data_IF_916555182232
#
_entry.id   IF_916555182232
#
_cell.length_a   1.000
_cell.length_b   1.000
_cell.length_c   1.000
_cell.angle_alpha   90.00
_cell.angle_beta   90.00
_cell.angle_gamma   90.00
#
_symmetry.space_group_name_H-M   'P 1'
#
loop_
_entity.id
_entity.type
_entity.pdbx_description
1 polymer ?
2 non-polymer ?
3 non-polymer ?
4 non-polymer ?
5 water ?
#
# COMPACT_ATOMS: atom_id res chain seq x y z
N UNK A 1 -7.06 -2.25 9.74
CA UNK A 1 -6.47 -2.24 11.10
C UNK A 1 -5.14 -1.49 11.06
N UNK A 2 -5.25 -0.19 10.90
CA UNK A 2 -4.16 0.77 10.93
C UNK A 2 -3.72 1.05 12.35
N UNK A 3 -2.41 1.08 12.62
CA UNK A 3 -1.95 1.50 13.94
C UNK A 3 -2.26 2.97 14.15
N UNK A 4 -2.58 3.37 15.38
CA UNK A 4 -3.19 4.69 15.59
C UNK A 4 -2.23 5.81 15.38
N UNK A 5 -0.91 5.55 15.44
CA UNK A 5 0.10 6.58 15.25
C UNK A 5 0.29 6.99 13.79
N UNK A 6 -0.32 6.26 12.88
CA UNK A 6 -0.15 6.55 11.43
C UNK A 6 -1.45 7.13 10.87
N UNK A 7 -1.34 8.12 9.99
CA UNK A 7 -2.46 8.57 9.13
C UNK A 7 -2.64 7.52 8.05
N UNK A 8 -3.75 7.58 7.33
CA UNK A 8 -3.93 6.60 6.27
C UNK A 8 -2.82 6.70 5.24
N UNK A 9 -2.45 7.93 4.86
CA UNK A 9 -1.39 8.12 3.88
C UNK A 9 -0.08 7.53 4.43
N UNK A 10 0.19 7.72 5.71
CA UNK A 10 1.43 7.21 6.29
C UNK A 10 1.43 5.69 6.34
N UNK A 11 0.25 5.11 6.59
CA UNK A 11 0.09 3.65 6.61
C UNK A 11 0.19 3.11 5.20
N UNK A 12 -0.41 3.83 4.25
CA UNK A 12 -0.26 3.46 2.84
C UNK A 12 1.22 3.41 2.48
N UNK A 13 1.96 4.46 2.82
CA UNK A 13 3.40 4.49 2.54
C UNK A 13 4.11 3.31 3.21
N UNK A 14 3.75 2.99 4.44
CA UNK A 14 4.41 1.94 5.19
C UNK A 14 4.19 0.59 4.53
N UNK A 15 3.01 0.37 3.95
CA UNK A 15 2.69 -0.92 3.36
C UNK A 15 3.08 -1.06 1.89
N UNK A 16 3.05 0.02 1.10
CA UNK A 16 3.14 -0.07 -0.34
C UNK A 16 4.27 0.72 -0.99
N UNK A 17 5.00 1.56 -0.25
CA UNK A 17 6.10 2.32 -0.81
C UNK A 17 7.42 1.96 -0.14
N UNK A 18 7.45 1.94 1.20
CA UNK A 18 8.71 1.78 1.93
C UNK A 18 9.04 0.32 2.19
N UNK A 19 9.51 -0.34 1.14
CA UNK A 19 9.88 -1.74 1.21
C UNK A 19 11.26 -1.78 1.85
N UNK A 20 11.33 -2.12 3.14
CA UNK A 20 12.60 -1.90 3.86
C UNK A 20 13.68 -2.90 3.49
N UNK A 21 13.33 -3.99 2.78
CA UNK A 21 14.22 -5.02 2.27
C UNK A 21 13.64 -5.48 0.96
N UNK A 22 14.48 -5.81 -0.03
CA UNK A 22 13.96 -6.39 -1.27
C UNK A 22 13.42 -7.79 -1.06
N UNK A 23 13.57 -8.34 0.12
CA UNK A 23 13.07 -9.67 0.43
C UNK A 23 11.77 -9.56 1.20
N UNK A 24 10.73 -10.26 0.69
CA UNK A 24 9.39 -10.07 1.27
C UNK A 24 9.33 -10.48 2.74
N UNK A 25 9.90 -11.62 3.08
CA UNK A 25 9.78 -12.11 4.46
C UNK A 25 10.31 -11.05 5.42
N UNK A 26 11.47 -10.45 5.10
CA UNK A 26 12.01 -9.36 5.93
C UNK A 26 11.12 -8.11 5.90
N UNK A 27 10.73 -7.68 4.71
CA UNK A 27 9.94 -6.47 4.57
C UNK A 27 8.60 -6.56 5.30
N UNK A 28 7.95 -7.72 5.22
CA UNK A 28 6.62 -7.88 5.83
C UNK A 28 6.68 -7.86 7.35
N UNK A 29 7.85 -8.09 7.95
CA UNK A 29 7.95 -8.01 9.40
C UNK A 29 7.47 -6.65 9.89
N UNK A 30 7.77 -5.60 9.13
CA UNK A 30 7.39 -4.24 9.52
C UNK A 30 5.88 -4.12 9.57
N UNK A 31 5.24 -4.45 8.46
CA UNK A 31 3.79 -4.37 8.35
C UNK A 31 3.13 -5.23 9.42
N UNK A 32 3.52 -6.51 9.49
CA UNK A 32 2.92 -7.44 10.41
C UNK A 32 3.18 -7.03 11.85
N UNK A 33 4.39 -6.56 12.17
CA UNK A 33 4.64 -6.13 13.55
C UNK A 33 3.81 -4.90 13.89
N UNK A 34 3.49 -4.05 12.90
CA UNK A 34 2.65 -2.90 13.19
C UNK A 34 1.19 -3.29 13.40
N UNK A 35 0.64 -4.14 12.55
CA UNK A 35 -0.80 -4.44 12.59
C UNK A 35 -1.12 -5.71 13.39
N UNK A 36 -0.11 -6.31 13.99
CA UNK A 36 -0.25 -7.44 14.91
C UNK A 36 -1.02 -8.60 14.25
N UNK A 37 -0.76 -8.85 12.98
CA UNK A 37 -1.39 -9.91 12.15
C UNK A 37 -0.51 -10.12 10.93
N UNK A 38 -0.30 -11.34 10.45
CA UNK A 38 0.36 -11.53 9.17
C UNK A 38 -0.58 -11.28 8.00
N UNK A 39 -0.33 -10.19 7.30
CA UNK A 39 -1.10 -9.87 6.11
C UNK A 39 -0.95 -10.99 5.08
N UNK A 40 -2.07 -11.39 4.46
CA UNK A 40 -2.00 -12.51 3.53
C UNK A 40 -1.32 -12.14 2.23
N UNK A 41 -1.50 -10.90 1.78
CA UNK A 41 -1.08 -10.38 0.50
C UNK A 41 -0.67 -8.93 0.70
N UNK A 42 0.47 -8.53 0.12
CA UNK A 42 0.87 -7.15 0.17
C UNK A 42 1.74 -6.82 -1.03
N UNK A 43 1.37 -5.75 -1.74
CA UNK A 43 2.10 -5.26 -2.91
C UNK A 43 2.96 -4.07 -2.53
N UNK A 44 4.25 -4.15 -2.84
CA UNK A 44 5.16 -3.01 -2.77
C UNK A 44 5.36 -2.42 -4.18
N UNK A 45 4.92 -1.19 -4.35
CA UNK A 45 5.09 -0.45 -5.58
C UNK A 45 6.51 0.08 -5.62
N UNK A 46 7.32 -0.27 -6.62
CA UNK A 46 8.68 0.31 -6.74
C UNK A 46 8.47 1.65 -7.45
N UNK A 47 8.06 2.64 -6.67
CA UNK A 47 7.71 3.98 -7.11
C UNK A 47 7.84 4.88 -5.89
N UNK A 48 7.69 6.16 -6.09
CA UNK A 48 7.85 7.10 -4.99
C UNK A 48 6.50 7.57 -4.49
N UNK A 49 6.52 8.07 -3.25
CA UNK A 49 5.29 8.60 -2.68
C UNK A 49 4.72 9.73 -3.54
N UNK A 50 5.60 10.61 -4.01
CA UNK A 50 5.21 11.77 -4.80
C UNK A 50 4.62 11.36 -6.14
N UNK A 51 5.18 10.32 -6.75
CA UNK A 51 4.61 9.75 -7.94
C UNK A 51 3.17 9.28 -7.72
N UNK A 52 2.92 8.61 -6.59
CA UNK A 52 1.55 8.19 -6.34
C UNK A 52 0.65 9.40 -6.10
N UNK A 53 1.15 10.41 -5.39
CA UNK A 53 0.31 11.60 -5.17
C UNK A 53 -0.07 12.23 -6.50
N UNK A 54 0.77 12.12 -7.53
CA UNK A 54 0.40 12.67 -8.81
C UNK A 54 -0.58 11.78 -9.50
N UNK A 55 -0.54 10.47 -9.21
CA UNK A 55 -1.59 9.60 -9.71
C UNK A 55 -2.93 9.99 -9.11
N UNK A 56 -2.95 10.45 -7.84
CA UNK A 56 -4.18 10.99 -7.27
C UNK A 56 -4.79 12.14 -8.10
N UNK A 57 -3.99 12.80 -8.92
CA UNK A 57 -4.45 13.85 -9.79
C UNK A 57 -5.09 13.37 -11.07
N UNK A 58 -5.00 12.08 -11.32
CA UNK A 58 -5.56 11.52 -12.55
C UNK A 58 -7.07 11.47 -12.42
N UNK A 59 -7.77 11.23 -13.51
CA UNK A 59 -9.23 11.27 -13.46
C UNK A 59 -9.79 10.24 -12.49
N UNK A 60 -10.80 10.65 -11.72
CA UNK A 60 -11.46 9.77 -10.78
C UNK A 60 -12.09 8.58 -11.49
N UNK A 61 -12.05 7.44 -10.84
CA UNK A 61 -12.66 6.20 -11.33
C UNK A 61 -13.22 5.37 -10.17
N UNK A 62 -14.19 4.53 -10.50
CA UNK A 62 -14.70 3.59 -9.55
C UNK A 62 -13.62 2.65 -9.05
N UNK A 63 -13.60 2.46 -7.76
CA UNK A 63 -12.68 1.54 -7.10
C UNK A 63 -13.10 0.10 -7.38
N UNK A 64 -12.32 -0.67 -8.14
CA UNK A 64 -12.80 -2.02 -8.51
C UNK A 64 -13.00 -2.93 -7.32
N UNK A 65 -12.31 -2.70 -6.21
CA UNK A 65 -12.42 -3.57 -5.04
C UNK A 65 -13.46 -3.07 -4.04
N UNK A 66 -14.05 -1.90 -4.29
CA UNK A 66 -14.88 -1.16 -3.37
C UNK A 66 -15.85 -0.36 -4.24
N UNK A 67 -16.80 -1.10 -4.85
CA UNK A 67 -17.58 -0.60 -5.96
C UNK A 67 -18.32 0.70 -5.67
N UNK A 68 -18.71 0.95 -4.43
CA UNK A 68 -19.49 2.16 -4.07
C UNK A 68 -18.61 3.40 -3.99
N UNK A 69 -17.29 3.25 -4.13
CA UNK A 69 -16.34 4.37 -3.98
C UNK A 69 -15.88 4.88 -5.33
N UNK A 70 -15.75 6.21 -5.43
CA UNK A 70 -15.37 6.92 -6.66
C UNK A 70 -14.10 7.75 -6.42
N UNK A 71 -13.34 7.43 -5.38
CA UNK A 71 -12.14 8.20 -4.99
C UNK A 71 -10.87 7.47 -5.43
N UNK A 72 -10.97 6.65 -6.45
CA UNK A 72 -9.79 5.94 -6.96
C UNK A 72 -9.25 6.57 -8.25
N UNK A 73 -8.01 6.20 -8.55
CA UNK A 73 -7.20 6.82 -9.59
C UNK A 73 -6.26 5.75 -10.12
N UNK A 74 -6.14 5.72 -11.42
CA UNK A 74 -5.39 4.73 -12.17
C UNK A 74 -4.05 5.30 -12.58
N UNK A 75 -2.98 4.52 -12.40
CA UNK A 75 -1.69 4.95 -12.91
C UNK A 75 -1.77 4.99 -14.45
N UNK A 76 -1.11 5.96 -15.06
CA UNK A 76 -1.08 6.04 -16.53
C UNK A 76 -0.17 5.04 -17.18
N UNK A 77 0.68 4.39 -16.41
CA UNK A 77 1.63 3.44 -16.98
C UNK A 77 1.83 2.33 -15.96
N UNK A 78 2.37 1.20 -16.42
CA UNK A 78 2.75 0.14 -15.52
C UNK A 78 3.99 0.58 -14.75
N UNK A 79 4.11 0.09 -13.51
CA UNK A 79 5.28 0.28 -12.66
C UNK A 79 5.81 -1.05 -12.14
N UNK A 80 7.12 -1.17 -11.94
CA UNK A 80 7.65 -2.36 -11.27
C UNK A 80 7.06 -2.47 -9.87
N UNK A 81 6.82 -3.69 -9.44
CA UNK A 81 6.27 -3.93 -8.12
C UNK A 81 6.73 -5.29 -7.63
N UNK A 82 6.72 -5.47 -6.33
CA UNK A 82 7.01 -6.76 -5.71
C UNK A 82 5.77 -7.15 -4.94
N UNK A 83 5.23 -8.31 -5.26
CA UNK A 83 4.04 -8.77 -4.54
C UNK A 83 4.40 -9.89 -3.57
N UNK A 84 4.06 -9.72 -2.29
CA UNK A 84 4.44 -10.63 -1.20
C UNK A 84 3.20 -11.48 -0.87
N UNK A 85 3.35 -12.81 -0.98
CA UNK A 85 2.28 -13.79 -0.71
C UNK A 85 2.61 -14.58 0.56
N UNK A 86 1.72 -14.69 1.54
CA UNK A 86 1.96 -15.46 2.75
C UNK A 86 2.10 -16.94 2.39
N UNK A 87 3.26 -17.52 2.70
CA UNK A 87 3.50 -18.94 2.48
C UNK A 87 3.57 -19.75 3.76
N UNK A 88 3.74 -19.08 4.92
CA UNK A 88 3.84 -19.74 6.21
C UNK A 88 3.08 -18.91 7.24
N UNK A 89 1.76 -19.06 7.30
CA UNK A 89 1.00 -18.35 8.35
C UNK A 89 1.48 -18.81 9.72
N UNK A 90 1.56 -17.84 10.65
CA UNK A 90 2.01 -18.11 12.02
C UNK A 90 1.26 -17.22 13.00
N UNK A 91 -0.05 -17.44 13.17
CA UNK A 91 -0.86 -16.48 13.93
C UNK A 91 -0.39 -16.27 15.37
N UNK A 92 0.10 -17.31 16.04
CA UNK A 92 0.47 -17.15 17.46
C UNK A 92 1.94 -16.70 17.58
N UNK A 93 2.63 -16.42 16.48
CA UNK A 93 3.98 -15.86 16.51
C UNK A 93 4.30 -15.19 15.17
N UNK A 94 3.86 -13.95 15.06
CA UNK A 94 4.01 -13.07 13.86
C UNK A 94 5.40 -13.17 13.25
N UNK A 95 6.43 -13.23 14.08
CA UNK A 95 7.79 -13.12 13.57
C UNK A 95 8.17 -14.32 12.71
N UNK A 96 7.41 -15.42 12.78
CA UNK A 96 7.75 -16.60 11.99
C UNK A 96 6.97 -16.68 10.69
N UNK A 97 6.20 -15.65 10.35
CA UNK A 97 5.54 -15.65 9.07
C UNK A 97 6.59 -15.55 7.97
N UNK A 98 6.38 -16.30 6.88
CA UNK A 98 7.28 -16.29 5.74
C UNK A 98 6.47 -15.98 4.50
N UNK A 99 7.10 -15.33 3.53
CA UNK A 99 6.44 -14.89 2.31
C UNK A 99 7.23 -15.33 1.08
N UNK A 100 6.50 -15.51 -0.02
CA UNK A 100 7.06 -15.65 -1.37
C UNK A 100 7.04 -14.25 -1.98
N UNK A 101 7.87 -14.01 -2.98
CA UNK A 101 7.94 -12.69 -3.64
C UNK A 101 7.71 -12.90 -5.14
N UNK A 102 6.88 -12.09 -5.76
CA UNK A 102 6.61 -12.14 -7.19
C UNK A 102 6.88 -10.77 -7.78
N UNK A 103 7.90 -10.63 -8.62
CA UNK A 103 8.12 -9.36 -9.32
C UNK A 103 7.20 -9.25 -10.51
N UNK A 104 6.76 -8.05 -10.81
CA UNK A 104 5.88 -7.81 -11.94
C UNK A 104 5.89 -6.33 -12.30
N UNK A 105 5.40 -6.04 -13.48
CA UNK A 105 5.20 -4.69 -14.00
C UNK A 105 3.72 -4.56 -14.29
N UNK A 106 2.99 -3.80 -13.47
CA UNK A 106 1.57 -3.64 -13.67
C UNK A 106 1.10 -2.23 -13.32
N UNK A 107 -0.15 -1.96 -13.73
CA UNK A 107 -0.77 -0.72 -13.31
C UNK A 107 -1.26 -0.86 -11.89
N UNK A 108 -1.49 0.28 -11.26
CA UNK A 108 -2.12 0.28 -9.95
C UNK A 108 -3.23 1.32 -9.91
N UNK A 109 -4.17 1.05 -9.03
CA UNK A 109 -5.31 1.91 -8.74
C UNK A 109 -5.27 2.23 -7.25
N UNK A 110 -5.18 3.52 -6.92
CA UNK A 110 -5.13 3.96 -5.52
C UNK A 110 -6.36 4.78 -5.22
N UNK A 111 -6.89 4.62 -4.01
CA UNK A 111 -7.90 5.55 -3.47
C UNK A 111 -7.12 6.70 -2.87
N UNK A 112 -7.60 7.92 -3.08
CA UNK A 112 -6.95 9.12 -2.54
C UNK A 112 -8.01 9.95 -1.83
N UNK A 113 -7.53 10.67 -0.79
CA UNK A 113 -8.40 11.52 0.01
C UNK A 113 -7.62 12.75 0.38
N UNK A 114 -8.32 13.76 0.86
CA UNK A 114 -7.62 14.88 1.48
C UNK A 114 -6.82 14.39 2.68
N UNK A 115 -5.70 15.08 2.93
CA UNK A 115 -4.72 14.71 3.96
C UNK A 115 -5.32 14.84 5.36
N UNK A 116 -4.78 14.06 6.31
CA UNK A 116 -5.11 14.23 7.73
C UNK A 116 -4.68 15.61 8.19
N UNK A 117 -5.61 16.49 8.57
CA UNK A 117 -5.31 17.91 8.81
C UNK A 117 -4.24 18.11 9.86
N UNK A 118 -4.16 17.25 10.86
CA UNK A 118 -3.28 17.50 12.00
C UNK A 118 -1.94 16.85 11.84
N UNK A 119 -1.87 15.67 11.19
CA UNK A 119 -0.64 14.88 11.18
C UNK A 119 0.03 14.76 9.83
N UNK A 120 -0.71 14.89 8.71
CA UNK A 120 -0.07 14.81 7.41
C UNK A 120 0.56 16.16 7.06
N UNK A 121 1.75 16.18 6.48
CA UNK A 121 2.39 17.46 6.10
C UNK A 121 1.57 18.23 5.08
N UNK A 122 1.44 19.55 5.27
CA UNK A 122 0.72 20.40 4.31
C UNK A 122 1.17 20.25 2.89
N UNK A 123 2.41 19.82 2.69
CA UNK A 123 3.01 19.76 1.35
C UNK A 123 2.12 19.02 0.36
N UNK A 124 1.39 18.01 0.82
CA UNK A 124 0.54 17.20 -0.05
C UNK A 124 -0.90 17.25 0.43
N UNK A 125 -1.72 18.15 -0.13
CA UNK A 125 -3.12 18.24 0.33
C UNK A 125 -3.94 17.01 0.01
N UNK A 126 -3.62 16.31 -1.09
CA UNK A 126 -4.30 15.09 -1.53
C UNK A 126 -3.28 13.95 -1.49
N UNK A 127 -3.65 12.83 -0.85
CA UNK A 127 -2.70 11.74 -0.60
C UNK A 127 -3.35 10.40 -0.85
N UNK A 128 -2.54 9.43 -1.21
CA UNK A 128 -3.04 8.06 -1.30
C UNK A 128 -3.39 7.52 0.08
N UNK A 129 -4.54 6.85 0.17
CA UNK A 129 -4.96 6.23 1.43
C UNK A 129 -5.24 4.73 1.32
N UNK A 130 -5.28 4.15 0.13
CA UNK A 130 -5.57 2.74 0.00
C UNK A 130 -5.09 2.28 -1.36
N UNK A 131 -4.47 1.09 -1.39
CA UNK A 131 -4.09 0.45 -2.64
C UNK A 131 -5.26 -0.43 -3.04
N UNK A 132 -6.05 0.03 -4.01
CA UNK A 132 -7.32 -0.67 -4.25
C UNK A 132 -7.11 -1.93 -5.09
N UNK A 133 -6.24 -1.86 -6.08
CA UNK A 133 -6.01 -2.95 -7.06
C UNK A 133 -4.69 -2.78 -7.82
N UNK A 134 -4.08 -3.89 -8.20
CA UNK A 134 -2.99 -3.89 -9.21
C UNK A 134 -3.62 -4.61 -10.40
N UNK A 135 -3.44 -4.10 -11.61
CA UNK A 135 -4.25 -4.57 -12.78
C UNK A 135 -3.45 -4.53 -14.08
X LIG B 1 2.24 6.84 -14.11
X LIG B 1 2.32 6.81 -15.32
X LIG B 1 1.23 7.09 -13.50
X LIG B 1 3.50 6.56 -13.32
X LIG B 1 3.25 6.00 -11.99
X LIG B 1 4.49 5.81 -11.13
X LIG B 1 5.58 5.87 -11.63
X LIG B 1 4.28 5.57 -9.94
X LIG B 1 4.00 7.39 -13.23
X LIG B 1 4.05 5.93 -13.84
X LIG B 1 2.81 5.13 -12.07
X LIG B 1 2.64 6.58 -11.49
X LIG C 1 -5.90 -14.03 -0.04
X LIG C 1 -5.92 -13.04 0.65
X LIG C 1 -6.21 -14.04 -1.22
X LIG C 1 -5.32 -15.29 0.54
X LIG C 1 -3.90 -15.30 0.25
X LIG C 1 -2.98 -16.14 1.11
X LIG C 1 -2.12 -16.83 0.56
X LIG C 1 -3.09 -16.02 2.32
X LIG C 1 -5.81 -16.17 0.09
X LIG C 1 -5.49 -15.31 1.62
X LIG C 1 -3.58 -14.27 0.38
X LIG C 1 -3.77 -15.60 -0.79
X LIG D 1 -16.58 -3.75 -0.07
X LIG D 1 -17.75 -4.08 0.61
X LIG D 1 -16.34 -4.67 -1.20
X LIG D 1 -17.25 -4.41 -2.23
X LIG D 1 -15.81 -3.81 0.54
X LIG D 1 -16.64 -2.84 -0.42
X LIG D 1 -17.82 -3.57 1.29
X LIG D 1 -16.44 -5.59 -0.89
X LIG D 1 -15.43 -4.54 -1.54
X LIG D 1 -17.11 -4.95 -2.86
X LIG E 1 -14.48 1.56 1.64
X LIG E 1 -14.55 1.58 0.12
X LIG E 1 -15.25 2.74 2.24
X LIG E 1 -14.84 0.28 2.30
X LIG E 1 -12.91 1.78 1.98
X LIG E 1 -11.98 0.72 1.68
X LIG E 1 -10.60 1.03 2.17
X LIG E 1 -10.26 2.42 2.23
X LIG E 1 -10.20 0.44 3.50
X LIG E 1 -9.73 -0.86 3.22
X LIG E 1 -9.17 1.43 4.06
X LIG E 1 -7.85 0.91 4.03
X LIG E 1 -9.20 2.63 3.13
X LIG E 1 -9.45 3.92 3.70
X LIG E 1 -9.10 4.38 4.94
X LIG E 1 -9.52 5.59 5.17
X LIG E 1 -10.21 5.95 4.03
X LIG E 1 -10.89 7.12 3.67
X LIG E 1 -11.00 8.16 4.47
X LIG E 1 -11.48 7.14 2.45
X LIG E 1 -11.38 6.06 1.67
X LIG E 1 -10.75 4.92 1.90
X LIG E 1 -10.18 4.92 3.12
X LIG E 1 -11.96 0.56 0.60
X LIG E 1 -12.33 -0.20 2.14
X LIG E 1 -9.92 0.57 1.43
X LIG E 1 -11.07 0.40 4.17
X LIG E 1 -9.49 -1.32 4.04
X LIG E 1 -9.45 1.73 5.09
X LIG E 1 -7.81 0.13 4.60
X LIG E 1 -8.24 2.64 2.61
X LIG E 1 -8.55 3.76 5.60
X LIG E 1 -10.56 8.15 5.38
X LIG E 1 -11.50 8.99 4.16
X LIG E 1 -11.81 6.09 0.70
X LIG F 1 -1.66 -16.80 -3.78
X LIG F 1 -1.51 -15.58 -4.44
X LIG F 1 -1.32 -16.73 -2.35
X LIG F 1 -1.63 -17.89 -1.65
X LIG F 1 -1.08 -17.47 -4.20
X LIG F 1 -2.59 -17.10 -3.86
X LIG F 1 -1.62 -15.70 -5.28
X LIG F 1 -1.82 -15.98 -1.95
X LIG F 1 -0.37 -16.54 -2.26
X LIG F 1 -2.42 -17.86 -1.37
X LIG G 1 0.30 -11.22 -8.62
X LIG G 1 0.49 -12.35 -8.11
X LIG G 1 0.69 -10.93 -9.75
X LIG G 1 -0.44 -10.18 -7.81
X LIG G 1 -1.95 -10.13 -7.99
X LIG G 1 -2.73 -9.62 -6.80
X LIG G 1 -3.02 -10.41 -5.89
X LIG G 1 -3.07 -8.44 -6.77
X LIG G 1 -0.06 -9.30 -8.05
X LIG G 1 -0.24 -10.33 -6.87
X LIG G 1 -2.26 -11.03 -8.22
X LIG G 1 -2.15 -9.56 -8.77
X LIG H 1 -5.88 -7.13 -5.55
X LIG H 1 -5.07 -6.32 -6.40
X LIG H 1 -6.56 -6.40 -4.45
X LIG H 1 -5.76 -6.08 -3.31
X LIG H 1 -5.31 -7.83 -5.17
X LIG H 1 -6.56 -7.56 -6.11
X LIG H 1 -4.55 -6.81 -6.84
X LIG H 1 -7.32 -6.95 -4.15
X LIG H 1 -6.93 -5.57 -4.81
X LIG H 1 -5.88 -5.27 -3.11
X LIG I 1 2.44 16.29 13.71
X LIG I 1 2.95 17.28 12.86
X LIG I 1 1.64 16.84 14.82
X LIG I 1 0.54 16.03 15.13
X LIG I 1 3.19 15.79 14.09
X LIG I 1 1.90 15.68 13.19
X LIG I 1 2.62 17.18 12.09
X LIG I 1 1.32 17.72 14.56
X LIG I 1 2.21 16.94 15.60
X LIG I 1 -0.17 16.44 14.94
#
# INVERSE_FOLDING_TARGET
>A
MKPPQFTWAQWFETQHINMTSQQCTNAMQVINNYQRRCKNQNTFLLTTFANVVNVCGNPNMTCPSNKTRKNCHHSGSQVPLIHCNLTTPSPQNISNCRYAQTPANMFYIVACDNRDQRRDPPQYPVVPVHLDRII
>B hetero
1 SIN C1 O1 O2 C2 C3 C4 O3 O4 H21 H22 H31 H32
>C hetero
1 SIN C1 O1 O2 C2 C3 C4 O3 O4 H21 H22 H31 H32
>D hetero
1 EDO C1 O1 C2 O2 H11 H12 HO1 H21 H22 HO2
>E hetero
1 AMP P O1P O2P O3P O5' C5' C4' O4' C3' O3' C2' O2' C1' N9 C8 N7 C5 C6 N6 N1 C2 N3 C4 H5'1 H5'2 H4' H3' HO3' H2' HO2' H1' H8 HN61 HN62 H2
>F hetero
1 EDO C1 O1 C2 O2 H11 H12 HO1 H21 H22 HO2
>G hetero
1 SIN C1 O1 O2 C2 C3 C4 O3 O4 H21 H22 H31 H32
>H hetero
1 EDO C1 O1 C2 O2 H11 H12 HO1 H21 H22 HO2
>I hetero
1 EDO C1 O1 C2 O2 H11 H12 HO1 H21 H22 HO2
#
